data_IF_161687085940
#
_entry.id   IF_161687085940
#
_cell.length_a   1.000
_cell.length_b   1.000
_cell.length_c   1.000
_cell.angle_alpha   90.00
_cell.angle_beta   90.00
_cell.angle_gamma   90.00
#
_symmetry.space_group_name_H-M   'P 1'
#
loop_
_entity.id
_entity.type
_entity.pdbx_description
1 polymer ?
#
# COMPACT_ATOMS: atom_id res chain seq x y z
N UNK A 1 -21.85 16.68 -13.27
CA UNK A 1 -20.70 15.61 -13.59
C UNK A 1 -19.65 16.57 -13.66
N UNK A 2 -19.52 17.82 -14.04
CA UNK A 2 -18.29 18.69 -14.45
C UNK A 2 -18.02 19.68 -13.20
N UNK A 3 -19.26 20.40 -12.25
CA UNK A 3 -19.31 21.21 -11.32
C UNK A 3 -18.36 19.84 -9.83
N UNK A 4 -19.06 18.52 -9.60
CA UNK A 4 -18.15 17.64 -8.74
C UNK A 4 -16.89 17.35 -9.03
N UNK A 5 -16.39 17.08 -10.57
CA UNK A 5 -14.80 17.29 -11.01
C UNK A 5 -14.07 18.41 -10.62
N UNK A 6 -14.32 19.70 -10.85
CA UNK A 6 -13.83 20.88 -10.63
C UNK A 6 -13.50 21.10 -8.96
N UNK A 7 -14.78 20.70 -8.45
CA UNK A 7 -14.83 20.81 -6.79
C UNK A 7 -13.62 19.52 -6.53
N UNK A 8 -13.48 18.42 -6.65
CA UNK A 8 -12.62 17.73 -6.31
C UNK A 8 -11.46 18.06 -6.88
N UNK A 9 -10.54 18.78 -7.60
CA UNK A 9 -9.16 19.01 -8.17
C UNK A 9 -9.37 20.17 -7.47
N UNK A 10 -9.66 20.91 -7.12
CA UNK A 10 -9.60 22.59 -6.55
C UNK A 10 -9.45 22.02 -5.10
N UNK A 11 -9.97 21.05 -4.61
CA UNK A 11 -10.21 20.14 -2.96
C UNK A 11 -8.20 19.77 -2.68
N UNK A 12 -8.18 18.77 -3.59
CA UNK A 12 -7.07 18.40 -4.16
C UNK A 12 -5.69 19.41 -4.45
N UNK A 13 -5.89 20.64 -5.15
CA UNK A 13 -4.67 21.24 -5.22
C UNK A 13 -4.46 22.37 -3.78
N UNK A 14 -5.61 22.27 -2.74
CA UNK A 14 -5.40 23.11 -1.77
C UNK A 14 -4.90 22.22 -0.69
N UNK A 15 -5.17 20.67 -0.77
CA UNK A 15 -4.83 19.67 -0.02
C UNK A 15 -3.49 19.61 -0.08
N UNK A 16 -2.85 19.60 -1.16
CA UNK A 16 -1.14 20.02 -1.24
C UNK A 16 -0.78 20.88 -1.38
N UNK A 17 -1.13 21.41 -1.46
CA UNK A 17 -0.81 22.98 -1.17
C UNK A 17 -0.35 23.49 0.41
N UNK A 18 -1.39 22.96 1.03
CA UNK A 18 -0.97 22.71 2.74
C UNK A 18 0.12 21.68 2.90
N UNK A 19 -0.25 20.67 2.52
CA UNK A 19 0.85 19.13 2.98
C UNK A 19 1.61 19.96 2.66
N UNK A 20 2.13 20.26 1.42
CA UNK A 20 3.74 21.22 0.93
C UNK A 20 3.76 22.14 2.03
N UNK A 21 3.21 23.04 2.00
CA UNK A 21 3.28 24.26 3.39
C UNK A 21 3.88 23.42 4.33
N UNK A 22 2.85 22.73 5.21
CA UNK A 22 3.17 22.37 6.58
C UNK A 22 4.25 21.67 6.73
N UNK A 23 4.89 21.04 5.82
CA UNK A 23 5.78 19.75 5.44
C UNK A 23 7.35 20.87 5.69
N UNK A 24 6.92 21.83 4.88
CA UNK A 24 7.94 22.99 4.46
C UNK A 24 8.56 23.52 5.98
N UNK A 25 7.32 23.68 6.79
CA UNK A 25 7.62 24.28 7.97
C UNK A 25 7.72 23.78 9.19
N UNK A 26 7.67 22.69 9.42
CA UNK A 26 7.65 21.21 10.30
C UNK A 26 9.24 21.02 10.10
N UNK A 27 10.08 20.50 9.16
CA UNK A 27 11.09 19.86 8.72
C UNK A 27 12.16 21.28 9.03
N UNK A 28 11.72 22.83 9.50
CA UNK A 28 12.22 23.99 9.57
C UNK A 28 12.40 24.00 11.24
N UNK A 29 11.07 23.74 11.62
CA UNK A 29 10.62 23.73 13.22
C UNK A 29 11.92 22.34 14.17
N UNK A 30 11.90 21.13 13.17
CA UNK A 30 12.57 20.49 14.04
C UNK A 30 13.56 20.37 14.21
N UNK A 31 14.28 20.12 15.49
CA UNK A 31 16.03 20.24 16.19
C UNK A 31 17.07 19.88 15.10
N UNK A 32 18.24 20.18 14.48
CA UNK A 32 18.80 19.85 13.29
C UNK A 32 19.02 20.38 11.70
N UNK A 33 19.63 20.39 11.27
CA UNK A 33 19.86 20.67 9.61
C UNK A 33 20.24 19.69 9.11
N UNK A 34 19.87 19.66 7.55
CA UNK A 34 19.85 18.52 6.71
C UNK A 34 21.51 18.11 6.91
N UNK A 35 22.46 19.31 7.25
CA UNK A 35 23.79 18.11 7.27
C UNK A 35 24.78 18.48 8.63
N UNK A 36 23.63 18.06 9.68
CA UNK A 36 24.19 17.82 10.73
C UNK A 36 24.60 16.04 10.82
N UNK A 37 25.58 15.90 10.51
CA UNK A 37 25.89 14.40 10.58
C UNK A 37 26.36 14.25 12.01
N UNK A 38 26.29 12.91 12.27
CA UNK A 38 27.76 12.07 13.54
C UNK A 38 28.57 12.84 13.30
N UNK A 39 29.20 12.94 12.13
CA UNK A 39 30.09 14.05 11.99
C UNK A 39 30.23 15.43 11.63
N UNK A 40 30.65 16.61 12.66
CA UNK A 40 30.70 17.95 12.45
C UNK A 40 31.49 18.08 11.75
N UNK A 41 31.06 18.79 10.55
CA UNK A 41 31.62 19.32 9.04
C UNK A 41 32.23 20.81 9.98
N UNK A 42 33.53 20.91 9.25
CA UNK A 42 34.03 22.02 9.27
C UNK A 42 32.98 23.40 8.94
N UNK A 43 33.18 24.52 9.90
CA UNK A 43 32.50 25.67 9.91
C UNK A 43 32.33 26.38 8.55
N UNK A 44 33.81 26.21 7.92
CA UNK A 44 33.63 26.99 5.95
C UNK A 44 32.88 26.23 4.91
N UNK A 45 32.82 24.61 5.16
CA UNK A 45 32.76 23.46 4.74
C UNK A 45 30.48 23.83 4.73
N UNK A 46 30.38 23.63 5.91
CA UNK A 46 28.79 23.93 6.52
C UNK A 46 28.36 25.66 5.78
N UNK A 47 29.10 26.46 5.91
CA UNK A 47 28.54 27.75 5.80
C UNK A 47 28.88 27.33 3.67
N UNK A 48 29.32 27.23 3.16
CA UNK A 48 29.36 26.73 1.91
C UNK A 48 28.20 25.99 1.14
N UNK A 49 27.79 24.89 2.18
CA UNK A 49 26.76 23.86 1.93
C UNK A 49 25.64 24.94 1.98
N UNK A 50 25.47 25.50 3.22
CA UNK A 50 24.45 26.53 3.20
C UNK A 50 23.85 27.30 2.22
N UNK A 51 25.02 28.31 1.71
CA UNK A 51 25.17 29.20 0.70
C UNK A 51 24.43 28.70 -0.44
N UNK A 52 24.85 27.12 -0.96
CA UNK A 52 24.94 26.44 -1.94
C UNK A 52 23.09 26.00 -1.81
N UNK A 53 22.98 25.65 -1.23
CA UNK A 53 21.17 25.32 -1.38
C UNK A 53 20.58 26.58 -0.80
N UNK A 54 20.59 27.45 -0.63
CA UNK A 54 20.23 28.75 0.16
C UNK A 54 19.06 28.97 1.24
N UNK A 55 19.80 27.43 2.08
CA UNK A 55 19.85 27.95 3.57
C UNK A 55 20.08 28.90 4.53
N UNK A 56 20.83 29.86 4.04
CA UNK A 56 21.35 30.92 4.93
C UNK A 56 20.36 32.01 4.75
N UNK A 57 19.29 32.07 3.40
CA UNK A 57 18.63 33.00 3.16
C UNK A 57 17.23 32.84 4.19
N UNK A 58 16.31 34.24 4.51
CA UNK A 58 15.66 34.17 5.47
C UNK A 58 14.09 33.09 5.36
N UNK A 59 13.07 32.62 5.85
CA UNK A 59 12.31 31.91 5.47
C UNK A 59 11.41 31.87 4.77
N UNK A 60 10.71 33.16 4.54
CA UNK A 60 9.76 33.40 3.24
C UNK A 60 10.37 33.21 1.93
N UNK A 61 11.92 33.98 1.89
CA UNK A 61 12.63 33.34 0.51
C UNK A 61 12.92 32.04 0.61
N UNK A 62 13.01 31.43 1.35
CA UNK A 62 13.17 29.78 0.90
C UNK A 62 11.88 29.42 1.04
N UNK A 63 10.66 29.81 1.42
CA UNK A 63 9.51 28.95 0.52
C UNK A 63 8.66 29.61 -0.07
N UNK A 64 8.92 30.96 -0.92
CA UNK A 64 8.85 31.24 -1.94
C UNK A 64 9.54 30.73 -3.20
N UNK A 65 10.71 30.68 -3.18
CA UNK A 65 11.40 29.97 -4.14
C UNK A 65 11.33 28.02 -4.40
N UNK A 66 11.12 27.53 -2.92
CA UNK A 66 10.66 26.22 -3.25
C UNK A 66 9.17 25.86 -3.96
N UNK A 67 8.17 26.66 -3.43
CA UNK A 67 7.03 26.69 -4.03
C UNK A 67 7.15 27.05 -5.59
N UNK A 68 7.75 27.84 -6.21
CA UNK A 68 7.87 28.53 -7.18
C UNK A 68 8.92 27.11 -7.92
N UNK A 69 9.71 26.67 -7.52
CA UNK A 69 10.29 25.48 -8.01
C UNK A 69 9.00 24.13 -8.37
N UNK A 70 8.48 23.65 -7.40
CA UNK A 70 7.40 22.83 -7.13
C UNK A 70 5.99 23.12 -8.03
N UNK A 71 6.10 24.43 -8.50
CA UNK A 71 4.65 24.62 -9.38
C UNK A 71 5.27 23.92 -10.86
N UNK A 72 6.71 24.44 -11.00
CA UNK A 72 7.19 24.27 -12.65
C UNK A 72 7.34 22.28 -12.56
N UNK A 73 7.45 21.81 -11.76
CA UNK A 73 7.68 20.22 -11.27
C UNK A 73 8.89 20.14 -10.76
N UNK A 74 9.64 20.64 -10.40
CA UNK A 74 10.94 20.51 -9.88
C UNK A 74 11.40 20.51 -8.75
N UNK A 75 11.13 19.24 -7.94
CA UNK A 75 11.45 19.18 -6.84
C UNK A 75 12.75 19.83 -5.60
N UNK A 76 13.59 20.23 -6.04
CA UNK A 76 15.43 20.44 -6.09
C UNK A 76 15.77 19.42 -5.86
N UNK A 77 17.13 19.82 -5.49
CA UNK A 77 18.65 18.58 -5.57
C UNK A 77 18.22 17.85 -4.16
N UNK A 78 18.57 16.97 -4.31
CA UNK A 78 18.98 16.61 -3.00
C UNK A 78 20.30 16.44 -1.77
N UNK A 79 19.85 17.20 -0.83
CA UNK A 79 20.71 17.15 0.58
C UNK A 79 21.36 15.85 1.11
N UNK A 80 20.73 14.64 0.52
CA UNK A 80 21.73 13.30 0.68
C UNK A 80 22.72 13.27 -0.41
N UNK A 81 22.04 13.25 -1.24
CA UNK A 81 22.83 12.53 -2.61
C UNK A 81 22.83 14.18 -3.34
N UNK A 82 24.23 14.41 -3.46
CA UNK A 82 24.41 15.81 -3.87
C UNK A 82 24.80 15.89 -5.40
N UNK A 83 24.51 14.90 -6.21
CA UNK A 83 24.61 14.16 -7.54
C UNK A 83 23.30 14.25 -8.23
N UNK A 84 22.15 14.23 -7.46
CA UNK A 84 20.82 13.48 -7.65
C UNK A 84 19.88 14.56 -7.44
N UNK A 85 18.83 14.54 -8.63
CA UNK A 85 17.66 15.91 -8.03
C UNK A 85 16.81 14.65 -7.13
N UNK A 86 15.72 15.39 -6.31
CA UNK A 86 14.80 14.69 -5.76
C UNK A 86 13.58 13.83 -6.50
N UNK A 87 13.20 14.42 -7.72
CA UNK A 87 12.47 13.79 -8.96
C UNK A 87 13.32 12.71 -9.28
N UNK A 88 14.79 12.68 -9.34
CA UNK A 88 15.50 11.22 -10.44
C UNK A 88 14.98 10.04 -9.06
N UNK A 89 15.21 10.68 -8.02
CA UNK A 89 15.19 9.77 -6.70
C UNK A 89 13.95 8.96 -6.62
N UNK A 90 12.97 10.06 -6.72
CA UNK A 90 11.19 9.99 -7.10
C UNK A 90 11.07 9.24 -7.80
N UNK A 91 11.29 9.31 -9.05
CA UNK A 91 10.86 9.17 -9.88
C UNK A 91 11.51 7.31 -9.98
N UNK A 92 12.37 6.91 -10.13
CA UNK A 92 13.33 5.46 -10.09
C UNK A 92 12.49 5.12 -9.09
N UNK A 93 12.32 5.59 -7.76
CA UNK A 93 11.63 4.49 -6.86
C UNK A 93 9.97 4.62 -6.77
N UNK A 94 8.98 5.12 -7.10
CA UNK A 94 7.94 5.16 -7.42
C UNK A 94 7.82 4.11 -8.27
N UNK A 95 8.51 4.00 -9.59
CA UNK A 95 8.13 2.89 -10.73
C UNK A 95 8.32 1.48 -9.69
N UNK A 96 9.33 1.49 -8.90
CA UNK A 96 9.70 0.12 -8.12
C UNK A 96 8.55 -0.16 -6.80
N UNK A 97 8.33 0.61 -5.99
CA UNK A 97 7.22 1.05 -5.45
C UNK A 97 5.46 0.60 -6.14
N UNK A 98 5.43 1.13 -7.47
CA UNK A 98 4.07 0.82 -8.22
C UNK A 98 4.24 -0.51 -8.78
N UNK A 99 5.16 -1.22 -8.99
CA UNK A 99 5.36 -2.28 -9.49
C UNK A 99 5.38 -3.25 -8.16
N UNK A 100 5.69 -3.27 -7.20
CA UNK A 100 5.37 -3.99 -6.11
C UNK A 100 3.74 -4.23 -5.86
N UNK A 101 3.10 -3.34 -5.62
CA UNK A 101 2.07 -2.24 -4.86
C UNK A 101 0.96 -3.18 -5.66
N UNK A 102 1.10 -2.76 -7.01
CA UNK A 102 0.05 -3.31 -8.12
C UNK A 102 -0.01 -4.65 -7.68
N UNK A 103 1.78 -5.27 -7.54
CA UNK A 103 1.39 -7.00 -7.53
C UNK A 103 0.93 -7.59 -6.87
N UNK A 104 0.62 -6.67 -5.32
CA UNK A 104 0.44 -7.04 -4.43
C UNK A 104 -1.22 -6.89 -4.30
N UNK A 105 -1.39 -5.96 -4.58
CA UNK A 105 -2.91 -5.73 -4.59
C UNK A 105 -3.70 -6.57 -5.78
N UNK A 106 -3.22 -6.98 -6.70
CA UNK A 106 -3.82 -8.06 -7.19
C UNK A 106 -3.75 -8.92 -6.62
N UNK A 107 -2.60 -9.60 -6.22
CA UNK A 107 -2.61 -10.88 -5.66
C UNK A 107 -3.08 -11.16 -4.36
N UNK A 108 -3.22 -10.19 -3.43
CA UNK A 108 -3.60 -10.42 -2.46
C UNK A 108 -5.28 -10.30 -2.31
N UNK A 109 -5.87 -9.43 -2.82
CA UNK A 109 -7.55 -9.45 -3.65
C UNK A 109 -7.70 -11.00 -4.18
N UNK A 110 -6.68 -11.13 -5.24
CA UNK A 110 -7.52 -12.54 -5.60
C UNK A 110 -7.55 -13.58 -4.65
N UNK A 111 -6.59 -13.66 -4.07
CA UNK A 111 -6.45 -14.50 -3.04
C UNK A 111 -7.54 -14.30 -1.75
N UNK A 112 -7.85 -13.25 -1.06
CA UNK A 112 -8.46 -13.13 -0.08
C UNK A 112 -10.21 -12.89 -0.93
N UNK A 113 -10.43 -12.80 -2.10
CA UNK A 113 -11.67 -13.54 -2.65
C UNK A 113 -11.65 -14.89 -3.26
N UNK A 114 -10.90 -15.53 -3.20
CA UNK A 114 -10.61 -17.07 -3.35
C UNK A 114 -11.15 -17.65 -2.04
N UNK A 115 -10.38 -16.85 -1.18
CA UNK A 115 -10.58 -17.43 0.38
C UNK A 115 -11.89 -17.54 1.17
N UNK A 116 -12.45 -16.35 0.85
CA UNK A 116 -13.88 -15.67 0.74
C UNK A 116 -14.92 -16.57 0.27
N UNK A 117 -14.46 -16.67 -1.34
CA UNK A 117 -15.50 -18.17 -1.92
C UNK A 117 -15.59 -19.16 -1.66
N UNK A 118 -13.88 -19.21 -0.75
CA UNK A 118 -13.81 -21.43 -0.07
C UNK A 118 -14.88 -21.37 1.25
N UNK A 119 -14.40 -20.07 2.00
CA UNK A 119 -15.50 -19.89 3.34
C UNK A 119 -16.64 -20.42 3.17
N UNK A 120 -17.35 -19.24 2.18
CA UNK A 120 -18.62 -19.06 1.86
C UNK A 120 -19.30 -20.71 1.55
N UNK A 121 -18.56 -21.19 0.33
CA UNK A 121 -19.14 -23.02 0.23
C UNK A 121 -18.74 -23.91 1.23
N UNK A 122 -18.47 -23.54 1.98
CA UNK A 122 -17.77 -24.32 3.06
C UNK A 122 -18.65 -24.64 4.07
N UNK A 123 -19.39 -22.92 4.58
CA UNK A 123 -20.62 -22.73 4.97
C UNK A 123 -21.42 -23.59 4.62
N UNK A 124 -21.88 -23.33 3.30
CA UNK A 124 -23.03 -23.58 2.55
C UNK A 124 -23.18 -25.56 2.38
N UNK A 125 -22.57 -26.12 2.60
CA UNK A 125 -22.26 -27.51 2.98
C UNK A 125 -23.06 -27.52 4.10
N UNK A 126 -23.57 -27.12 5.17
CA UNK A 126 -24.29 -27.36 6.37
C UNK A 126 -23.73 -28.52 6.84
N UNK A 127 -22.52 -28.95 6.51
CA UNK A 127 -21.38 -29.97 7.41
C UNK A 127 -20.88 -29.47 8.51
N UNK A 128 -20.55 -30.54 9.87
CA UNK A 128 -19.30 -29.50 10.78
C UNK A 128 -18.17 -29.40 10.43
N UNK A 129 -17.40 -30.18 9.10
CA UNK A 129 -16.06 -29.93 8.95
C UNK A 129 -16.15 -28.85 8.15
N UNK A 130 -17.38 -28.60 7.16
CA UNK A 130 -17.41 -27.01 6.69
C UNK A 130 -17.70 -25.94 7.52
N UNK A 131 -18.32 -25.97 8.48
CA UNK A 131 -18.05 -24.58 9.31
C UNK A 131 -16.82 -24.17 10.22
N UNK A 132 -15.77 -25.63 10.46
CA UNK A 132 -14.91 -25.41 10.91
C UNK A 132 -13.71 -24.89 9.66
N UNK A 133 -13.95 -25.25 8.59
CA UNK A 133 -12.84 -24.85 7.66
C UNK A 133 -13.74 -23.14 7.25
N UNK A 134 -14.58 -23.04 6.96
CA UNK A 134 -15.15 -21.37 7.55
C UNK A 134 -14.57 -20.69 8.77
N UNK A 135 -14.69 -21.37 9.64
CA UNK A 135 -14.25 -20.60 10.95
C UNK A 135 -12.53 -20.49 11.06
N UNK A 136 -11.65 -21.44 10.39
CA UNK A 136 -10.33 -21.23 9.85
C UNK A 136 -9.74 -20.64 9.33
N UNK A 137 -10.69 -20.25 7.91
CA UNK A 137 -10.51 -19.02 6.81
C UNK A 137 -11.20 -18.15 7.44
N UNK A 138 -11.72 -17.87 8.53
CA UNK A 138 -12.23 -16.61 8.57
C UNK A 138 -11.16 -15.80 9.66
N UNK A 139 -10.62 -16.74 11.32
CA UNK A 139 -9.56 -16.51 11.40
C UNK A 139 -8.14 -16.31 10.69
N UNK A 140 -7.88 -16.74 10.16
CA UNK A 140 -6.61 -16.32 8.91
C UNK A 140 -6.50 -15.32 8.43
N UNK A 141 -8.26 -14.89 7.77
CA UNK A 141 -8.63 -13.57 7.26
C UNK A 141 -8.92 -12.53 8.34
N UNK A 142 -8.96 -12.58 9.54
CA UNK A 142 -8.59 -11.79 10.79
C UNK A 142 -7.47 -11.68 11.73
N UNK A 143 -6.56 -12.40 11.42
CA UNK A 143 -5.64 -12.71 12.06
C UNK A 143 -4.77 -11.83 11.05
N UNK A 144 -4.87 -11.65 9.46
CA UNK A 144 -4.36 -10.95 8.80
C UNK A 144 -4.27 -8.93 8.81
N UNK A 145 -5.27 -9.18 9.27
CA UNK A 145 -5.56 -7.61 9.91
C UNK A 145 -5.25 -7.11 10.94
N UNK A 146 -5.02 -8.01 11.98
CA UNK A 146 -4.33 -7.47 13.17
C UNK A 146 -2.32 -7.75 13.30
N UNK A 147 -1.91 -8.68 12.59
CA UNK A 147 -0.85 -8.24 12.45
C UNK A 147 -0.01 -7.37 11.63
N UNK A 148 1.02 -6.60 12.06
CA UNK A 148 1.72 -5.64 11.03
C UNK A 148 2.33 -6.49 9.91
N UNK A 149 2.11 -5.61 9.05
CA UNK A 149 2.94 -5.77 7.90
C UNK A 149 4.47 -6.22 8.04
N UNK A 150 5.04 -5.68 8.68
CA UNK A 150 6.74 -5.43 8.55
C UNK A 150 6.98 -7.17 9.69
N UNK A 151 6.43 -7.11 10.68
CA UNK A 151 6.29 -8.55 11.29
C UNK A 151 6.07 -9.45 10.52
N UNK A 152 5.07 -9.77 9.79
CA UNK A 152 4.46 -10.86 8.52
C UNK A 152 6.28 -10.59 8.26
N UNK A 153 6.53 -9.86 7.14
CA UNK A 153 7.60 -9.19 6.76
C UNK A 153 9.33 -10.48 7.05
N UNK A 154 9.17 -10.02 8.73
CA UNK A 154 10.41 -10.43 9.28
C UNK A 154 10.27 -11.86 9.19
N UNK A 155 9.13 -12.46 9.52
CA UNK A 155 8.98 -14.17 9.77
C UNK A 155 8.59 -14.46 8.27
N UNK A 156 8.31 -13.98 7.36
CA UNK A 156 8.61 -14.70 5.99
C UNK A 156 10.21 -14.37 5.50
N UNK A 157 11.12 -13.40 5.69
CA UNK A 157 12.61 -13.96 5.42
C UNK A 157 12.97 -14.64 6.66
N UNK A 158 12.76 -14.42 7.97
CA UNK A 158 13.43 -16.10 9.14
C UNK A 158 13.03 -17.06 8.35
N UNK A 159 11.63 -17.50 7.93
CA UNK A 159 11.15 -18.73 7.35
C UNK A 159 11.88 -19.45 5.83
N UNK A 160 11.59 -18.20 5.11
CA UNK A 160 11.65 -18.41 3.91
C UNK A 160 13.82 -18.52 3.06
N UNK A 161 14.56 -17.16 3.76
CA UNK A 161 15.40 -16.47 3.37
C UNK A 161 16.01 -17.74 4.29
N UNK A 162 16.09 -17.90 5.49
CA UNK A 162 17.12 -18.30 6.57
C UNK A 162 17.05 -19.59 6.66
N UNK A 163 15.59 -20.16 6.96
CA UNK A 163 15.61 -20.95 7.41
C UNK A 163 15.44 -22.58 6.36
N UNK A 164 14.54 -22.16 5.19
CA UNK A 164 14.52 -22.67 4.43
C UNK A 164 15.68 -22.96 2.97
N UNK A 165 16.20 -21.72 3.08
CA UNK A 165 17.15 -21.39 2.25
C UNK A 165 16.34 -21.40 0.98
N UNK A 166 15.05 -21.23 0.73
CA UNK A 166 13.90 -21.35 -0.84
C UNK A 166 14.55 -19.72 -1.13
N UNK A 167 14.24 -18.33 -0.91
CA UNK A 167 13.72 -17.32 -1.16
C UNK A 167 15.10 -16.48 -0.91
N UNK A 168 15.47 -15.74 -1.71
CA UNK A 168 16.42 -14.80 -1.12
C UNK A 168 15.72 -13.44 -0.50
N UNK A 169 16.53 -12.86 0.30
CA UNK A 169 15.85 -12.02 1.71
C UNK A 169 15.98 -10.50 1.07
N UNK A 170 16.70 -10.19 0.27
CA UNK A 170 17.22 -8.74 0.12
C UNK A 170 17.63 -8.17 -1.59
N UNK A 171 17.42 -6.73 -1.43
CA UNK A 171 18.07 -6.51 -2.71
C UNK A 171 16.88 -6.75 -4.42
N UNK A 172 16.52 -5.95 -5.50
CA UNK A 172 15.78 -6.49 -6.29
C UNK A 172 16.74 -6.92 -7.39
N UNK A 173 17.11 -7.34 -7.05
CA UNK A 173 18.34 -7.94 -8.78
C UNK A 173 17.60 -9.34 -9.29
N UNK A 174 16.90 -9.91 -8.91
CA UNK A 174 16.16 -11.27 -9.49
C UNK A 174 14.63 -10.75 -9.15
N UNK A 175 14.10 -11.55 -10.29
CA UNK A 175 12.50 -11.70 -9.93
C UNK A 175 12.16 -12.15 -8.40
N UNK A 176 12.53 -13.25 -8.01
CA UNK A 176 12.40 -14.23 -6.57
C UNK A 176 12.46 -13.36 -5.83
N UNK A 177 13.67 -12.24 -5.70
CA UNK A 177 13.45 -11.10 -4.80
C UNK A 177 12.30 -10.16 -4.40
N UNK A 178 11.06 -10.55 -5.60
CA UNK A 178 9.89 -9.19 -4.70
C UNK A 178 9.03 -10.49 -4.81
N UNK A 179 9.51 -12.30 -4.56
CA UNK A 179 8.03 -12.61 -4.10
C UNK A 179 7.88 -12.47 -2.65
N UNK A 180 8.99 -12.36 -1.86
CA UNK A 180 8.48 -11.83 -0.05
C UNK A 180 8.13 -10.63 0.09
N UNK A 181 8.37 -9.59 -0.74
CA UNK A 181 7.65 -8.44 -0.37
C UNK A 181 6.61 -8.41 -0.86
N UNK A 182 6.22 -8.77 -1.86
CA UNK A 182 5.06 -8.52 -2.40
C UNK A 182 3.95 -9.82 -2.04
N UNK A 183 4.45 -10.62 -0.96
CA UNK A 183 3.48 -11.69 -0.30
C UNK A 183 3.20 -10.50 1.12
N UNK A 184 4.22 -10.15 1.77
CA UNK A 184 4.30 -9.37 2.55
C UNK A 184 3.08 -8.03 2.41
N UNK A 185 2.95 -7.45 1.33
CA UNK A 185 2.50 -6.29 0.90
C UNK A 185 0.45 -6.76 0.62
N UNK A 186 1.08 -8.13 0.20
CA UNK A 186 -0.67 -8.53 0.01
C UNK A 186 -1.76 -8.91 1.12
N UNK A 187 -0.89 -8.82 2.60
CA UNK A 187 -1.82 -9.07 3.40
C UNK A 187 -2.40 -8.12 4.02
N UNK A 188 -2.27 -6.88 3.50
CA UNK A 188 -3.34 -6.08 3.76
C UNK A 188 -4.71 -6.30 2.77
N UNK A 189 -4.89 -5.83 1.86
CA UNK A 189 -5.71 -6.02 0.40
C UNK A 189 -6.01 -7.77 0.55
N UNK A 190 -5.45 -8.53 1.32
CA UNK A 190 -6.03 -9.90 1.01
C UNK A 190 -6.81 -9.83 2.27
N UNK A 191 -7.01 -9.03 3.51
CA UNK A 191 -7.64 -9.13 4.84
C UNK A 191 -9.05 -8.25 4.50
N UNK A 192 -8.83 -7.25 3.84
CA UNK A 192 -10.09 -6.65 3.66
C UNK A 192 -10.73 -7.31 2.42
N UNK A 193 -10.20 -7.46 1.37
CA UNK A 193 -10.85 -8.52 0.41
C UNK A 193 -11.90 -9.32 0.71
N UNK A 194 -11.30 -10.42 1.65
CA UNK A 194 -11.22 -11.32 2.37
C UNK A 194 -12.80 -10.98 2.93
N UNK A 195 -12.84 -10.48 4.12
CA UNK A 195 -13.34 -10.14 5.19
C UNK A 195 -14.70 -8.96 4.60
N UNK A 196 -14.63 -8.22 3.31
CA UNK A 196 -15.74 -7.52 2.46
C UNK A 196 -16.37 -8.64 1.83
N UNK A 197 -16.05 -9.52 1.27
CA UNK A 197 -16.28 -10.15 0.54
C UNK A 197 -17.12 -11.53 0.72
N UNK A 198 -17.01 -11.90 2.05
CA UNK A 198 -16.81 -13.01 3.02
C UNK A 198 -18.25 -12.07 3.74
N UNK A 199 -18.37 -11.35 3.98
CA UNK A 199 -19.63 -10.51 4.36
C UNK A 199 -20.56 -10.58 3.50
N UNK A 200 -20.59 -9.80 2.67
CA UNK A 200 -21.20 -9.46 1.65
C UNK A 200 -22.02 -11.17 1.36
N UNK A 201 -21.18 -11.59 0.85
CA UNK A 201 -21.71 -13.24 0.75
C UNK A 201 -22.62 -13.89 1.30
N UNK A 202 -22.20 -13.25 2.59
CA UNK A 202 -22.66 -14.08 3.85
C UNK A 202 -24.76 -13.04 3.45
N UNK A 203 -24.42 -12.01 3.67
CA UNK A 203 -25.77 -11.45 2.94
C UNK A 203 -26.27 -11.82 2.14
N UNK A 204 -25.68 -11.83 1.01
CA UNK A 204 -26.76 -12.26 -0.30
C UNK A 204 -27.33 -13.24 -0.53
N UNK A 205 -26.16 -14.70 0.15
CA UNK A 205 -26.60 -15.76 0.82
C UNK A 205 -28.22 -15.84 0.71
N UNK A 206 -28.65 -15.35 1.50
CA UNK A 206 -30.27 -14.91 2.13
C UNK A 206 -30.90 -14.35 1.30
N UNK A 207 -30.79 -13.49 -0.48
CA UNK A 207 -31.52 -12.43 -0.83
C UNK A 207 -32.54 -13.61 -1.98
N UNK A 208 -33.36 -13.06 -1.83
CA UNK A 208 -34.78 -13.99 -2.39
C UNK A 208 -34.46 -14.55 -3.38
N UNK A 209 -33.71 -13.90 -4.68
CA UNK A 209 -33.04 -14.22 -6.29
C UNK A 209 -32.11 -15.12 -5.79
N UNK A 210 -31.44 -14.94 -5.33
CA UNK A 210 -30.79 -16.48 -4.30
C UNK A 210 -31.38 -17.71 -4.05
N UNK A 211 -32.18 -17.75 -3.19
CA UNK A 211 -33.13 -18.73 -3.09
C UNK A 211 -34.39 -18.88 -4.22
N UNK A 212 -34.49 -18.34 -5.15
CA UNK A 212 -35.23 -18.74 -6.42
C UNK A 212 -34.49 -19.87 -7.39
N UNK A 213 -33.22 -19.40 -6.92
CA UNK A 213 -32.03 -20.20 -8.14
C UNK A 213 -31.80 -21.52 -7.71
N UNK A 214 -31.90 -21.47 -6.44
CA UNK A 214 -31.62 -22.93 -5.34
C UNK A 214 -33.09 -23.81 -5.49
N UNK A 215 -34.36 -23.50 -5.63
CA UNK A 215 -35.51 -23.36 -5.84
C UNK A 215 -35.79 -24.18 -7.59
N UNK A 216 -34.83 -23.48 -8.21
CA UNK A 216 -34.60 -24.37 -9.45
C UNK A 216 -33.54 -25.28 -10.08
N UNK A 217 -33.23 -25.62 -8.72
CA UNK A 217 -32.25 -26.92 -8.52
C UNK A 217 -30.85 -26.48 -9.13
N UNK A 218 -30.38 -25.29 -9.63
CA UNK A 218 -28.99 -25.05 -9.88
C UNK A 218 -27.92 -25.19 -9.24
N UNK A 219 -27.08 -25.96 -9.53
CA UNK A 219 -26.12 -26.74 -8.53
C UNK A 219 -25.69 -25.27 -7.59
N UNK A 220 -25.31 -25.42 -6.44
CA UNK A 220 -24.78 -24.39 -5.33
C UNK A 220 -23.53 -23.86 -5.43
N UNK A 221 -22.42 -24.45 -6.27
CA UNK A 221 -21.20 -23.93 -6.79
C UNK A 221 -21.42 -22.71 -7.44
N UNK A 222 -22.77 -23.05 -8.69
CA UNK A 222 -22.78 -21.74 -9.62
C UNK A 222 -23.54 -21.05 -9.49
N UNK A 223 -24.48 -21.07 -8.23
CA UNK A 223 -25.49 -20.36 -7.80
C UNK A 223 -24.36 -19.12 -6.75
N UNK A 224 -23.13 -19.84 -5.90
CA UNK A 224 -22.28 -19.08 -5.51
C UNK A 224 -21.32 -18.11 -6.39
N UNK A 225 -20.70 -18.83 -7.05
CA UNK A 225 -19.36 -17.90 -7.79
C UNK A 225 -19.97 -17.42 -9.17
N UNK A 226 -21.03 -17.24 -9.59
CA UNK A 226 -21.54 -16.76 -10.89
C UNK A 226 -22.67 -15.48 -10.59
N UNK A 227 -23.60 -15.67 -9.19
CA UNK A 227 -24.77 -14.76 -9.10
C UNK A 227 -24.24 -14.38 -7.58
N UNK A 228 -24.09 -15.21 -6.55
CA UNK A 228 -23.68 -14.77 -5.54
C UNK A 228 -22.63 -13.16 -5.68
N UNK A 229 -21.71 -14.05 -6.05
CA UNK A 229 -20.03 -13.53 -5.80
C UNK A 229 -20.23 -12.13 -6.80
N UNK A 230 -20.84 -11.87 -7.91
CA UNK A 230 -20.57 -10.66 -8.55
C UNK A 230 -21.47 -9.87 -7.79
N UNK A 231 -22.31 -10.23 -6.53
CA UNK A 231 -23.35 -8.90 -6.26
C UNK A 231 -22.38 -8.69 -5.10
N UNK A 232 -21.68 -9.38 -4.72
CA UNK A 232 -20.77 -9.45 -3.23
C UNK A 232 -19.46 -8.76 -3.71
N UNK A 233 -18.75 -7.93 -4.70
CA UNK A 233 -18.02 -7.89 -5.49
C UNK A 233 -17.93 -6.07 -5.77
N UNK A 234 -19.19 -5.68 -5.77
CA UNK A 234 -19.62 -4.31 -5.44
C UNK A 234 -18.96 -3.64 -4.74
N UNK A 235 -19.00 -4.34 -3.16
CA UNK A 235 -18.51 -3.36 -1.40
C UNK A 235 -17.11 -2.98 -2.07
N UNK A 236 -16.54 -4.49 -2.72
CA UNK A 236 -14.81 -4.32 -2.95
C UNK A 236 -14.14 -3.29 -3.24
N UNK A 237 -15.05 -3.35 -4.70
CA UNK A 237 -14.82 -1.83 -5.91
C UNK A 237 -14.62 -0.50 -5.10
N UNK A 238 -15.60 -0.35 -4.43
CA UNK A 238 -15.35 1.30 -3.47
C UNK A 238 -13.96 1.39 -2.58
N UNK A 239 -13.98 0.12 -2.42
CA UNK A 239 -12.57 0.33 -0.84
C UNK A 239 -11.13 0.09 -1.85
N UNK A 240 -11.10 -0.88 -2.78
CA UNK A 240 -10.02 -0.64 -3.79
C UNK A 240 -9.17 0.03 -3.84
N UNK A 241 -10.04 1.40 -4.79
CA UNK A 241 -9.24 2.49 -4.90
C UNK A 241 -8.48 3.45 -4.32
N UNK A 242 -8.71 3.78 -2.58
CA UNK A 242 -8.03 4.04 -1.46
C UNK A 242 -7.10 3.28 -0.90
N UNK A 243 -7.62 2.07 -1.16
CA UNK A 243 -6.68 1.07 -0.87
C UNK A 243 -5.12 0.36 -1.45
N UNK A 244 -5.32 0.90 -3.33
CA UNK A 244 -4.40 0.92 -4.35
C UNK A 244 -3.82 1.92 -3.94
N UNK A 245 -3.98 2.99 -3.90
CA UNK A 245 -3.34 4.13 -3.82
C UNK A 245 -2.33 4.62 -2.36
N UNK A 246 -3.08 3.87 -1.47
CA UNK A 246 -2.27 3.43 -0.53
C UNK A 246 -0.80 2.67 -0.61
N UNK A 247 -1.08 1.38 -1.08
CA UNK A 247 -0.50 0.50 -1.44
C UNK A 247 0.75 0.88 -2.00
N UNK A 248 0.64 1.61 -3.34
CA UNK A 248 1.11 1.80 -4.45
C UNK A 248 2.20 3.20 -3.77
N UNK A 249 2.01 4.11 -3.01
CA UNK A 249 2.75 4.89 -2.23
C UNK A 249 3.49 4.06 -1.60
N UNK A 250 3.75 2.88 -1.83
CA UNK A 250 4.76 2.49 -0.71
C UNK A 250 4.96 1.81 0.61
N UNK A 251 5.56 0.84 0.92
CA UNK A 251 5.70 0.80 2.65
C UNK A 251 6.80 1.00 3.23
N UNK A 252 7.48 2.54 3.59
CA UNK A 252 8.66 2.36 4.09
C UNK A 252 8.95 1.09 4.87
N UNK A 253 8.56 0.60 5.86
CA UNK A 253 8.89 -0.51 6.55
C UNK A 253 9.06 -1.57 5.71
N UNK A 254 8.23 -2.14 4.89
CA UNK A 254 8.32 -3.04 4.26
C UNK A 254 9.54 -2.59 3.12
N UNK A 255 9.59 -1.62 2.75
CA UNK A 255 11.13 -1.55 1.65
C UNK A 255 12.60 -1.45 2.98
N UNK A 256 12.46 -1.43 3.61
CA UNK A 256 13.58 -0.96 4.44
C UNK A 256 13.88 -2.69 4.97
N UNK A 257 12.69 -3.23 5.21
CA UNK A 257 13.24 -5.23 5.64
C UNK A 257 13.90 -5.60 4.59
N UNK A 258 13.40 -5.49 3.38
CA UNK A 258 13.88 -6.22 1.92
C UNK A 258 14.45 -5.69 1.19
N UNK A 259 15.16 -4.01 1.63
CA UNK A 259 16.09 -3.39 1.11
C UNK A 259 15.82 -2.92 -0.42
N UNK A 260 14.55 -3.09 -0.76
CA UNK A 260 14.09 -3.10 -2.00
C UNK A 260 14.30 -0.93 -2.25
N UNK A 261 14.61 -0.72 -3.38
CA UNK A 261 15.29 0.47 -3.76
C UNK A 261 14.14 1.37 -4.53
N UNK A 262 12.73 1.89 -3.76
CA UNK A 262 11.75 2.37 -3.77
C UNK A 262 10.89 2.08 -3.61
#
# INVERSE_FOLDING_TARGET
>A
MTSLITRHLLNGLITLFLIVSLTFFLLRIMPGGPFDQERQLPPAIMANMNARFGLDKPLHEQYFSYLAHVVRGDLGPSYKYMTRSVNDIVAQGALVSFELGAAAVFMGTLAGVAMALLAAWATGTGTRSGLLLDGLFSLLGVSALSMPSFIFGAFMVLIFATWLNWLPAARLETPAHAILPVLTLSMVPFAYSFLLVRNALNTISHATFIQIKHAYGLNPWRVLAKHALKNALIPLLSIMAPLTAALVTGSFAVELIFAVPG
#
